data_IF_393019195203
#
_entry.id   IF_393019195203
#
_cell.length_a   1.000
_cell.length_b   1.000
_cell.length_c   1.000
_cell.angle_alpha   90.00
_cell.angle_beta   90.00
_cell.angle_gamma   90.00
#
_symmetry.space_group_name_H-M   'P 1'
#
loop_
_entity.id
_entity.type
_entity.pdbx_description
1 polymer ?
#
# COMPACT_ATOMS: atom_id res chain seq x y z
N UNK A 1 19.88 17.00 -2.17
CA UNK A 1 19.90 15.64 -2.08
C UNK A 1 19.00 15.20 -0.83
N UNK A 2 18.88 15.94 0.60
CA UNK A 2 17.77 15.60 1.66
C UNK A 2 16.53 15.98 0.99
N UNK A 3 16.59 17.49 0.61
CA UNK A 3 14.96 17.95 0.06
C UNK A 3 14.44 16.66 -0.99
N UNK A 4 15.32 16.15 -1.57
CA UNK A 4 14.20 15.09 -2.36
C UNK A 4 14.18 13.39 -2.10
N UNK A 5 14.58 13.22 -0.68
CA UNK A 5 14.70 11.99 -0.24
C UNK A 5 13.28 12.28 1.32
N UNK A 6 13.05 13.54 1.31
CA UNK A 6 12.19 13.94 2.46
C UNK A 6 10.94 14.38 1.47
N UNK A 7 10.64 14.66 0.13
CA UNK A 7 9.57 14.42 -0.57
C UNK A 7 9.10 12.98 -1.04
N UNK A 8 10.47 12.06 -1.52
CA UNK A 8 9.62 10.54 -1.84
C UNK A 8 9.33 10.04 0.05
N UNK A 9 9.91 10.38 1.12
CA UNK A 9 8.71 10.04 1.89
C UNK A 9 7.58 10.68 2.40
N UNK A 10 7.44 11.79 1.66
CA UNK A 10 6.10 12.47 2.31
C UNK A 10 5.31 11.50 1.27
N UNK A 11 5.48 11.76 -0.01
CA UNK A 11 4.82 10.83 -1.22
C UNK A 11 4.26 9.21 -0.77
N UNK A 12 5.44 8.75 -0.25
CA UNK A 12 5.26 6.93 -0.08
C UNK A 12 4.33 7.45 1.73
N UNK A 13 4.65 7.89 2.37
CA UNK A 13 3.30 8.21 3.41
C UNK A 13 2.28 8.57 3.59
N UNK A 14 2.01 9.74 2.38
CA UNK A 14 0.55 9.70 2.30
C UNK A 14 -0.27 9.65 0.91
N UNK A 15 0.74 9.24 -0.04
CA UNK A 15 -0.05 8.51 -0.80
C UNK A 15 -0.97 7.56 -1.08
N UNK A 16 -0.74 6.36 -0.02
CA UNK A 16 -1.34 4.94 -0.03
C UNK A 16 -2.64 5.34 1.24
N UNK A 17 -2.26 5.87 1.97
CA UNK A 17 -3.33 5.93 3.03
C UNK A 17 -4.30 6.92 2.53
N UNK A 18 -4.01 8.11 2.00
CA UNK A 18 -4.77 9.07 1.53
C UNK A 18 -5.15 8.81 0.01
N UNK A 19 -4.82 8.00 -0.79
CA UNK A 19 -5.82 7.24 -1.85
C UNK A 19 -7.10 6.22 -1.49
N UNK A 20 -6.47 5.57 -0.29
CA UNK A 20 -7.57 4.39 0.08
C UNK A 20 -8.68 5.15 1.15
N UNK A 21 -8.57 6.53 1.92
CA UNK A 21 -9.38 7.10 2.88
C UNK A 21 -9.66 8.09 1.64
N UNK A 22 -9.91 8.54 0.61
CA UNK A 22 -10.07 8.96 -0.16
C UNK A 22 -11.16 8.25 -0.74
N UNK A 23 -10.95 7.25 -1.28
CA UNK A 23 -12.22 6.16 -1.84
C UNK A 23 -12.80 5.75 -0.59
N UNK A 24 -12.77 5.28 0.47
CA UNK A 24 -13.79 5.48 1.54
C UNK A 24 -14.69 6.55 2.03
N UNK A 25 -13.84 7.50 2.02
CA UNK A 25 -14.91 8.79 2.26
C UNK A 25 -15.75 8.62 1.05
N UNK A 26 -15.39 8.62 -0.02
CA UNK A 26 -16.74 8.94 -1.32
C UNK A 26 -17.53 7.69 -1.58
N UNK A 27 -17.39 6.76 -1.27
CA UNK A 27 -17.90 5.43 -0.97
C UNK A 27 -19.15 5.50 0.26
N UNK A 28 -18.50 6.09 1.66
CA UNK A 28 -19.65 6.30 2.56
C UNK A 28 -20.28 7.38 2.26
N UNK A 29 -20.11 8.56 1.99
CA UNK A 29 -20.67 9.42 1.41
C UNK A 29 -21.84 8.87 0.60
N UNK A 30 -22.07 8.06 -0.17
CA UNK A 30 -23.23 7.28 -1.03
C UNK A 30 -23.91 6.57 -0.18
N UNK A 31 -23.31 5.95 0.69
CA UNK A 31 -23.68 5.14 1.70
C UNK A 31 -24.66 5.48 2.77
N UNK A 32 -24.15 6.61 3.00
CA UNK A 32 -24.85 7.70 3.97
C UNK A 32 -25.92 8.12 2.95
N UNK A 33 -26.31 8.28 2.30
CA UNK A 33 -27.48 9.01 1.24
C UNK A 33 -28.34 7.78 1.14
N UNK A 34 -27.94 6.53 1.39
CA UNK A 34 -29.18 5.25 1.52
C UNK A 34 -29.46 4.85 2.81
N UNK A 35 -28.88 5.43 3.53
CA UNK A 35 -29.43 5.19 4.89
C UNK A 35 -29.36 3.83 4.94
N UNK A 36 -27.80 2.94 4.79
CA UNK A 36 -27.72 1.82 5.09
C UNK A 36 -27.20 1.88 6.28
N UNK A 37 -27.45 0.65 6.85
CA UNK A 37 -26.29 0.15 7.92
C UNK A 37 -25.48 -0.34 7.89
N UNK A 38 -24.65 -0.13 6.29
CA UNK A 38 -23.22 -0.07 6.67
C UNK A 38 -22.42 1.24 6.59
N UNK A 39 -23.13 2.42 6.70
CA UNK A 39 -22.75 3.71 7.02
C UNK A 39 -21.28 3.51 8.19
N UNK A 40 -19.88 4.03 7.73
CA UNK A 40 -18.83 3.90 8.30
C UNK A 40 -19.32 5.19 9.30
N UNK A 41 -19.40 5.03 10.64
CA UNK A 41 -20.13 6.23 11.68
C UNK A 41 -18.60 7.47 11.39
N UNK A 42 -19.12 8.72 11.71
CA UNK A 42 -18.21 9.84 11.62
C UNK A 42 -17.27 10.23 12.70
N UNK A 43 -17.29 9.14 13.82
CA UNK A 43 -15.96 8.97 14.69
C UNK A 43 -15.44 8.27 14.18
N UNK A 44 -15.48 6.95 13.98
CA UNK A 44 -14.46 6.01 13.33
C UNK A 44 -13.74 6.73 12.10
N UNK A 45 -13.88 7.41 11.56
CA UNK A 45 -13.52 8.54 10.49
C UNK A 45 -12.30 9.53 10.62
N UNK A 46 -12.56 9.95 11.87
CA UNK A 46 -12.07 10.77 12.44
C UNK A 46 -10.92 10.18 13.38
N UNK A 47 -11.32 8.96 13.82
CA UNK A 47 -10.27 8.09 14.29
C UNK A 47 -9.25 7.73 13.30
N UNK A 48 -9.39 6.97 11.79
CA UNK A 48 -8.73 6.72 10.92
C UNK A 48 -7.57 8.12 10.74
N UNK A 49 -8.15 9.24 10.65
CA UNK A 49 -7.24 10.53 10.76
C UNK A 49 -6.32 10.63 11.66
N UNK A 50 -6.84 10.62 12.70
CA UNK A 50 -5.92 10.78 13.85
C UNK A 50 -5.08 9.27 14.15
N UNK A 51 -5.09 7.95 13.71
CA UNK A 51 -4.09 6.71 13.45
C UNK A 51 -3.40 7.16 12.18
N UNK A 52 -3.85 7.37 10.93
CA UNK A 52 -2.75 8.25 10.37
C UNK A 52 -1.66 8.93 10.59
N UNK A 53 -2.31 10.00 10.83
CA UNK A 53 -1.38 11.49 11.20
C UNK A 53 -0.78 11.25 12.91
N UNK A 54 -1.38 10.50 13.37
CA UNK A 54 -0.62 10.58 15.02
C UNK A 54 0.18 9.26 15.63
N UNK A 55 -0.05 7.86 14.67
CA UNK A 55 0.91 6.73 14.53
C UNK A 55 1.76 6.69 13.42
N UNK A 56 0.98 6.65 11.86
CA UNK A 56 1.43 6.09 10.47
C UNK A 56 2.81 6.95 10.09
N UNK A 57 2.26 8.34 9.95
CA UNK A 57 3.52 9.62 9.77
C UNK A 57 4.60 9.80 11.03
N UNK A 58 4.52 9.40 12.25
CA UNK A 58 5.19 9.32 12.85
C UNK A 58 6.76 8.48 13.15
N UNK A 59 6.03 6.67 12.50
CA UNK A 59 6.48 5.77 12.65
C UNK A 59 7.15 6.15 11.04
N UNK A 60 6.66 6.14 9.82
CA UNK A 60 7.25 6.33 9.04
C UNK A 60 9.14 7.13 8.81
N UNK A 61 8.44 8.14 9.94
CA UNK A 61 9.27 9.31 9.75
C UNK A 61 10.79 8.61 10.71
N UNK A 62 10.28 8.17 11.82
CA UNK A 62 11.27 6.89 12.55
C UNK A 62 12.20 6.21 12.00
N UNK A 63 11.49 5.54 11.22
CA UNK A 63 11.70 4.28 10.36
C UNK A 63 13.37 5.44 9.28
N UNK A 64 12.41 6.09 8.78
CA UNK A 64 13.71 6.99 7.79
C UNK A 64 14.87 7.33 8.52
N UNK A 65 14.80 7.92 9.73
CA UNK A 65 15.68 8.22 10.50
C UNK A 65 17.01 7.63 10.83
N UNK A 66 16.23 6.12 11.47
CA UNK A 66 16.71 4.92 11.37
C UNK A 66 17.78 4.62 10.52
N UNK A 67 17.06 4.72 9.21
CA UNK A 67 17.11 4.37 7.94
C UNK A 67 18.83 4.82 7.37
N UNK A 68 18.47 6.18 7.70
CA UNK A 68 19.33 7.16 7.49
C UNK A 68 20.80 6.48 8.06
N UNK A 69 21.07 6.29 9.64
CA UNK A 69 21.82 6.78 10.01
C UNK A 69 22.39 4.90 10.41
N UNK A 70 22.26 3.99 9.44
CA UNK A 70 22.99 2.53 8.69
C UNK A 70 23.92 3.05 7.65
N UNK A 71 24.86 2.23 8.19
CA UNK A 71 25.88 2.41 6.54
C UNK A 71 25.29 1.54 5.63
N UNK A 72 25.98 2.02 4.56
CA UNK A 72 25.49 1.48 3.09
C UNK A 72 25.96 0.12 3.28
N UNK A 73 25.57 -0.99 3.39
CA UNK A 73 25.45 -2.58 2.96
C UNK A 73 26.99 -2.86 2.30
N UNK A 74 28.21 -2.96 2.76
CA UNK A 74 29.34 -3.80 2.11
C UNK A 74 29.11 -4.75 0.98
N UNK A 75 28.97 -4.78 -0.12
CA UNK A 75 29.03 -6.01 -0.75
C UNK A 75 30.40 -7.17 -0.51
N UNK A 76 30.26 -8.14 -0.31
CA UNK A 76 30.76 -8.99 0.10
C UNK A 76 31.67 -9.94 -0.77
N UNK A 77 31.80 -9.29 -1.85
CA UNK A 77 32.25 -10.09 -2.83
C UNK A 77 33.28 -8.17 -3.37
N UNK A 78 34.61 -8.44 -3.54
CA UNK A 78 35.30 -7.86 -4.45
C UNK A 78 35.06 -7.77 -6.11
N UNK A 79 34.24 -6.77 -6.34
CA UNK A 79 34.06 -6.68 -7.63
C UNK A 79 34.89 -6.91 -8.28
N UNK A 80 34.80 -7.81 -9.57
CA UNK A 80 35.67 -7.67 -10.65
C UNK A 80 35.36 -6.78 -12.06
N UNK A 81 36.73 -6.16 -12.61
CA UNK A 81 36.22 -5.34 -13.43
C UNK A 81 35.59 -5.94 -14.73
N UNK A 82 35.48 -6.60 -15.12
CA UNK A 82 34.68 -7.32 -16.11
C UNK A 82 32.91 -7.27 -15.67
N UNK A 83 32.01 -6.80 -15.83
CA UNK A 83 30.83 -6.68 -15.48
C UNK A 83 30.09 -7.82 -16.33
N UNK A 84 30.30 -8.81 -15.19
CA UNK A 84 29.18 -9.98 -15.91
C UNK A 84 27.73 -9.94 -16.34
N UNK A 85 27.83 -10.35 -17.39
CA UNK A 85 26.35 -10.27 -18.32
C UNK A 85 24.83 -10.40 -17.44
N UNK A 86 24.20 -9.82 -16.97
CA UNK A 86 23.51 -9.82 -16.16
C UNK A 86 22.46 -10.94 -17.30
N UNK A 87 21.77 -11.98 -16.36
CA UNK A 87 21.09 -12.90 -16.84
C UNK A 87 19.73 -12.21 -17.55
N UNK A 88 19.35 -12.94 -18.57
CA UNK A 88 17.92 -12.57 -18.88
C UNK A 88 16.63 -12.61 -17.98
N UNK A 89 16.07 -11.32 -17.74
CA UNK A 89 15.10 -11.65 -17.00
C UNK A 89 13.83 -12.88 -17.34
N UNK A 90 13.47 -14.04 -16.06
CA UNK A 90 12.53 -14.75 -16.61
C UNK A 90 11.03 -14.02 -17.41
N UNK A 91 10.36 -14.67 -17.58
CA UNK A 91 9.00 -13.84 -18.23
C UNK A 91 8.26 -13.90 -17.20
N UNK A 92 8.39 -14.67 -15.84
CA UNK A 92 7.36 -14.65 -14.81
C UNK A 92 7.96 -13.68 -13.79
N UNK A 93 9.15 -13.16 -14.16
CA UNK A 93 9.42 -12.21 -12.98
C UNK A 93 9.41 -10.53 -13.66
N UNK A 94 8.41 -10.66 -14.66
CA UNK A 94 7.93 -9.24 -15.46
C UNK A 94 6.64 -8.48 -14.36
N UNK A 95 7.10 -7.10 -14.18
CA UNK A 95 6.20 -6.70 -13.30
C UNK A 95 4.82 -6.51 -13.41
N UNK A 96 4.15 -6.85 -14.84
CA UNK A 96 2.82 -6.97 -15.11
C UNK A 96 2.76 -8.18 -14.50
N UNK A 97 3.23 -9.45 -14.78
CA UNK A 97 2.62 -10.77 -14.60
C UNK A 97 2.73 -10.45 -13.08
N UNK A 98 3.31 -10.41 -12.46
CA UNK A 98 3.49 -9.73 -10.49
C UNK A 98 2.18 -9.88 -10.11
N UNK A 99 1.76 -8.41 -10.89
CA UNK A 99 0.31 -7.65 -10.47
C UNK A 99 -0.46 -8.19 -10.72
N UNK A 100 -0.66 -9.15 -12.33
CA UNK A 100 -1.78 -10.25 -12.07
C UNK A 100 -2.21 -11.38 -11.28
N UNK A 101 -0.93 -11.87 -11.01
CA UNK A 101 -0.80 -12.87 -10.28
C UNK A 101 -1.18 -12.80 -8.79
N UNK A 102 -0.59 -11.54 -7.60
CA UNK A 102 -1.29 -10.91 -6.98
C UNK A 102 -2.20 -10.53 -6.54
N UNK A 103 -3.30 -9.81 -7.89
CA UNK A 103 -4.81 -10.08 -7.86
C UNK A 103 -5.15 -10.83 -8.34
N UNK A 104 -5.10 -12.03 -8.43
CA UNK A 104 -5.89 -13.26 -8.14
C UNK A 104 -6.92 -13.53 -6.93
N UNK A 105 -5.50 -13.20 -6.09
CA UNK A 105 -6.20 -14.05 -4.49
C UNK A 105 -7.44 -13.15 -4.01
N UNK A 106 -6.97 -11.50 -3.68
CA UNK A 106 -8.39 -11.18 -3.22
C UNK A 106 -9.19 -10.85 -4.16
N UNK A 107 -9.24 -11.07 -5.19
CA UNK A 107 -10.26 -11.36 -6.36
C UNK A 107 -11.42 -12.72 -6.23
N UNK A 108 -10.50 -13.59 -5.82
CA UNK A 108 -11.22 -14.96 -5.72
C UNK A 108 -11.41 -14.83 -4.40
N UNK A 109 -11.59 -14.36 -3.27
CA UNK A 109 -12.04 -13.90 -2.17
C UNK A 109 -12.80 -13.81 -2.13
N UNK A 110 -12.69 -12.27 -2.71
CA UNK A 110 -14.18 -11.58 -3.11
C UNK A 110 -15.23 -11.82 -3.68
N UNK A 111 -15.33 -13.18 -4.96
CA UNK A 111 -15.94 -13.69 -5.92
C UNK A 111 -16.55 -14.80 -5.17
N UNK A 112 -15.51 -15.34 -3.86
CA UNK A 112 -16.71 -16.36 -3.14
C UNK A 112 -17.76 -15.85 -2.08
N UNK A 113 -17.22 -14.55 -1.95
CA UNK A 113 -17.98 -14.14 -0.75
C UNK A 113 -19.52 -13.65 -1.83
N UNK A 114 -19.34 -12.88 -2.34
CA UNK A 114 -20.04 -12.30 -3.33
C UNK A 114 -21.38 -13.76 -3.71
N UNK A 115 -20.45 -14.88 -4.29
CA UNK A 115 -21.28 -15.85 -4.58
C UNK A 115 -22.40 -16.33 -3.37
N UNK A 116 -21.52 -16.84 -2.18
CA UNK A 116 -21.91 -16.95 -1.18
C UNK A 116 -23.41 -15.84 -0.91
N UNK A 117 -23.40 -14.50 -0.96
CA UNK A 117 -24.54 -13.16 -0.59
C UNK A 117 -25.73 -13.21 -1.93
N UNK A 118 -25.08 -13.94 -2.84
CA UNK A 118 -26.40 -14.15 -4.00
C UNK A 118 -27.27 -15.72 -3.65
N UNK A 119 -26.41 -16.50 -3.38
CA UNK A 119 -26.68 -17.57 -3.35
C UNK A 119 -27.96 -18.23 -2.16
N UNK A 120 -27.48 -17.55 -0.79
CA UNK A 120 -28.16 -17.47 0.28
C UNK A 120 -29.03 -16.20 0.52
N UNK A 121 -29.43 -15.17 -0.84
CA UNK A 121 -30.38 -14.55 -0.97
C UNK A 121 -31.35 -14.33 -2.18
N UNK A 122 -31.31 -15.29 -2.69
CA UNK A 122 -32.04 -15.93 -3.50
C UNK A 122 -33.23 -17.20 -3.14
#
# INVERSE_FOLDING_TARGET
>A
VLSLMLWFLLQTATLYPGVVFGICFVLNCFIWGKHSSGAVPFPTMVALLCMWFGISLPLVYLGYYFGFRKQPYDNPVRTNQIPRQIPEQRWYMNKFVGILMAGILPFGAMFIELFFIFSVSI
#
